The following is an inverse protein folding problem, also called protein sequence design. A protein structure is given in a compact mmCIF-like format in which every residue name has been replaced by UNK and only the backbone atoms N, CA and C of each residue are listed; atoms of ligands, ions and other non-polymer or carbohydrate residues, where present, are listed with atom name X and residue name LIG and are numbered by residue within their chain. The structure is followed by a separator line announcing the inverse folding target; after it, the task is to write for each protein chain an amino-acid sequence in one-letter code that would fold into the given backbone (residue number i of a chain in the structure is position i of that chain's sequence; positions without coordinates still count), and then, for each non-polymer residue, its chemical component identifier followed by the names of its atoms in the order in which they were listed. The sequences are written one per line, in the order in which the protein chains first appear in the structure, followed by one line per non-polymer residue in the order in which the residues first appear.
data_IF_742744355863
#
_entry.id   IF_742744355863
#
_cell.length_a   1.000
_cell.length_b   1.000
_cell.length_c   1.000
_cell.angle_alpha   90.00
_cell.angle_beta   90.00
_cell.angle_gamma   90.00
#
_symmetry.space_group_name_H-M   'P 1'
#
loop_
_entity.id
_entity.type
_entity.pdbx_description
1 polymer ?
#
# COMPACT_ATOMS: atom_id res chain seq x y z
N UNK A 1 -18.29 21.71 -20.07
CA UNK A 1 -17.96 20.31 -20.39
C UNK A 1 -16.38 20.32 -19.49
N UNK A 2 -15.54 20.83 -19.67
CA UNK A 2 -13.79 20.76 -19.59
C UNK A 2 -13.71 20.67 -18.30
N UNK A 3 -14.80 21.59 -17.19
CA UNK A 3 -13.15 21.78 -15.71
C UNK A 3 -13.99 21.00 -14.76
N UNK A 4 -14.85 19.90 -14.89
CA UNK A 4 -15.26 18.77 -14.24
C UNK A 4 -13.87 18.03 -14.09
N UNK A 5 -13.14 17.83 -15.08
CA UNK A 5 -12.10 16.39 -15.32
C UNK A 5 -11.08 16.90 -14.56
N UNK A 6 -11.02 18.31 -14.76
CA UNK A 6 -9.44 18.74 -14.27
C UNK A 6 -9.47 18.91 -12.46
N UNK A 7 -10.64 19.23 -12.03
CA UNK A 7 -11.05 19.34 -10.89
C UNK A 7 -10.71 17.79 -10.24
N UNK A 8 -11.92 17.06 -10.92
CA UNK A 8 -11.53 15.59 -10.49
C UNK A 8 -10.04 14.79 -10.49
N UNK A 9 -8.86 15.28 -11.43
CA UNK A 9 -8.07 14.69 -11.77
C UNK A 9 -6.91 15.52 -10.60
N UNK A 10 -6.91 16.83 -10.48
CA UNK A 10 -6.52 17.16 -9.16
C UNK A 10 -6.90 16.60 -8.08
N UNK A 11 -8.28 16.36 -6.94
CA UNK A 11 -8.08 15.90 -5.77
C UNK A 11 -7.99 14.58 -6.22
N UNK A 12 -7.95 13.94 -7.06
CA UNK A 12 -7.20 12.35 -7.13
C UNK A 12 -5.82 12.20 -7.02
N UNK A 13 -5.05 13.22 -7.77
CA UNK A 13 -3.15 13.72 -7.42
C UNK A 13 -3.31 14.07 -5.84
N UNK A 14 -4.26 14.69 -5.42
CA UNK A 14 -3.88 15.42 -3.74
C UNK A 14 -4.06 14.15 -2.70
N UNK A 15 -4.62 13.26 -3.35
CA UNK A 15 -5.25 11.86 -2.08
C UNK A 15 -3.87 10.94 -2.44
N UNK A 16 -3.50 11.20 -3.78
CA UNK A 16 -1.97 10.15 -3.94
C UNK A 16 -0.58 10.59 -3.02
N UNK A 17 -1.13 11.81 -3.67
CA UNK A 17 0.22 12.61 -2.41
C UNK A 17 0.28 12.86 -1.55
N UNK A 18 -1.22 12.77 -0.51
CA UNK A 18 -1.31 13.13 0.82
C UNK A 18 -0.99 11.22 1.25
N UNK A 19 -1.16 10.40 0.44
CA UNK A 19 -1.04 8.87 0.90
C UNK A 19 0.24 8.27 0.94
N UNK A 20 1.61 8.91 -0.27
CA UNK A 20 2.74 8.72 0.18
C UNK A 20 3.34 9.70 1.16
N UNK A 21 2.96 10.92 1.53
CA UNK A 21 3.00 11.92 2.26
C UNK A 21 3.13 11.19 3.81
N UNK A 22 1.88 10.38 4.08
CA UNK A 22 1.70 9.28 5.33
C UNK A 22 2.32 8.10 5.49
N UNK A 23 2.84 7.41 4.17
CA UNK A 23 3.80 6.24 4.13
C UNK A 23 5.01 6.83 5.02
N UNK A 24 5.60 7.93 4.35
CA UNK A 24 6.75 7.86 4.45
C UNK A 24 6.82 8.43 6.21
N UNK A 25 5.69 9.33 6.95
CA UNK A 25 5.97 9.80 8.10
C UNK A 25 5.53 8.37 9.18
N UNK A 26 4.80 7.51 8.43
CA UNK A 26 4.66 6.11 9.18
C UNK A 26 5.71 5.13 9.48
N UNK A 27 6.86 5.05 8.14
CA UNK A 27 7.79 4.93 8.08
C UNK A 27 9.18 5.10 9.14
N UNK A 28 9.25 6.61 8.89
CA UNK A 28 9.81 7.43 9.66
C UNK A 28 9.48 7.20 11.39
N UNK A 29 8.32 6.90 12.05
CA UNK A 29 8.17 6.99 12.96
C UNK A 29 8.24 5.20 13.58
N UNK A 30 8.47 4.58 12.65
CA UNK A 30 8.86 3.02 12.89
C UNK A 30 10.30 2.73 12.88
N UNK A 31 11.35 4.27 13.13
CA UNK A 31 12.56 4.18 12.89
C UNK A 31 13.61 3.93 11.34
N UNK A 32 12.60 3.58 10.74
CA UNK A 32 13.29 3.74 9.04
C UNK A 32 13.41 4.98 8.58
N UNK A 33 14.28 5.47 7.70
CA UNK A 33 14.81 6.52 6.87
C UNK A 33 13.90 5.88 5.90
N UNK A 34 12.61 7.34 5.18
CA UNK A 34 12.10 6.86 4.40
C UNK A 34 11.93 8.67 3.83
N UNK A 35 11.70 8.46 2.08
CA UNK A 35 11.66 9.53 1.10
C UNK A 35 10.80 9.18 0.32
N UNK A 36 10.11 10.64 0.05
CA UNK A 36 9.27 10.91 -1.33
C UNK A 36 9.90 10.91 -2.43
N UNK A 37 10.13 10.03 -3.19
CA UNK A 37 11.22 9.72 -4.59
C UNK A 37 10.51 11.04 -5.71
N UNK A 38 8.97 11.50 -5.60
CA UNK A 38 8.71 12.06 -7.03
C UNK A 38 8.08 11.58 -8.09
N UNK A 39 7.86 10.70 -7.98
CA UNK A 39 6.98 9.67 -9.23
C UNK A 39 7.15 9.64 -9.72
N UNK A 40 6.25 9.05 -11.19
CA UNK A 40 6.70 8.89 -12.53
C UNK A 40 7.45 9.89 -13.56
N UNK A 41 7.67 11.14 -13.02
CA UNK A 41 8.23 12.00 -14.32
C UNK A 41 9.64 11.69 -14.18
N UNK A 42 10.31 10.99 -12.94
CA UNK A 42 12.14 10.69 -12.85
C UNK A 42 12.21 9.12 -12.86
N UNK A 43 10.99 8.47 -13.68
CA UNK A 43 11.91 6.81 -13.51
C UNK A 43 11.55 6.13 -11.79
N UNK A 44 11.13 7.01 -11.14
CA UNK A 44 11.44 6.48 -9.21
C UNK A 44 9.91 5.56 -9.04
N UNK A 45 10.11 5.25 -7.94
CA UNK A 45 8.75 4.59 -7.05
C UNK A 45 8.51 6.13 -6.53
N UNK A 46 7.20 5.90 -5.93
CA UNK A 46 6.42 6.44 -5.12
C UNK A 46 7.18 6.81 -3.77
N UNK A 47 7.53 6.15 -3.16
CA UNK A 47 8.16 6.02 -1.66
C UNK A 47 9.46 4.85 -1.55
N UNK A 48 10.92 5.91 -1.33
CA UNK A 48 11.73 4.33 -0.62
C UNK A 48 11.77 4.51 0.43
N UNK A 49 12.12 3.55 1.67
CA UNK A 49 12.38 3.45 2.85
C UNK A 49 13.69 2.17 2.87
N UNK A 50 14.41 2.68 3.97
CA UNK A 50 15.80 1.98 4.11
C UNK A 50 15.68 1.77 5.84
N UNK A 51 16.14 0.56 6.07
CA UNK A 51 16.54 0.52 7.33
C UNK A 51 17.97 -0.13 7.26
N UNK A 52 18.93 0.58 8.13
CA UNK A 52 20.13 0.43 8.09
C UNK A 52 20.46 -0.48 9.20
N UNK A 53 19.91 -1.06 9.76
CA UNK A 53 20.38 -1.61 11.15
C UNK A 53 19.76 -3.32 10.83
N UNK A 54 18.94 -3.46 9.92
CA UNK A 54 18.25 -4.65 9.56
C UNK A 54 18.51 -4.94 8.48
N UNK A 55 19.33 -3.77 7.62
CA UNK A 55 19.75 -4.23 5.91
C UNK A 55 18.28 -4.13 4.64
N UNK A 56 17.73 -3.92 5.90
CA UNK A 56 16.01 -3.82 4.71
C UNK A 56 15.93 -2.15 3.31
N UNK A 57 15.47 -2.62 2.72
CA UNK A 57 15.30 -1.46 1.63
C UNK A 57 13.85 -1.83 0.95
N UNK A 58 12.50 -1.12 0.83
CA UNK A 58 11.08 -1.41 0.37
C UNK A 58 11.37 0.08 -0.72
N UNK A 59 11.08 -0.70 -1.43
CA UNK A 59 10.43 0.33 -2.67
C UNK A 59 8.90 0.11 -3.03
N UNK A 60 8.12 1.51 -2.86
CA UNK A 60 6.72 1.22 -2.17
C UNK A 60 6.32 2.09 -3.98
N UNK A 61 5.44 1.37 -4.56
CA UNK A 61 4.16 1.87 -5.44
C UNK A 61 3.03 1.99 -5.16
N UNK A 62 2.31 3.41 -4.72
CA UNK A 62 1.23 3.87 -3.66
C UNK A 62 -0.28 4.27 -4.71
N UNK A 63 -0.81 3.45 -4.16
CA UNK A 63 -2.08 3.93 -4.85
C UNK A 63 -3.25 4.24 -4.10
N UNK A 64 -4.17 5.34 -4.14
CA UNK A 64 -4.70 5.61 -3.26
C UNK A 64 -6.70 6.25 -3.72
N UNK A 65 -8.06 5.82 -3.57
CA UNK A 65 -8.51 5.94 -3.99
C UNK A 65 -9.83 5.80 -3.53
N UNK A 66 -10.91 6.32 -4.11
CA UNK A 66 -12.75 6.15 -3.67
C UNK A 66 -12.96 5.22 -4.34
N UNK A 67 -12.70 4.33 -5.36
CA UNK A 67 -13.24 2.81 -6.27
C UNK A 67 -12.98 1.75 -5.62
N UNK A 68 -13.48 0.64 -5.82
CA UNK A 68 -13.72 -0.27 -5.49
C UNK A 68 -12.46 -1.15 -5.96
N UNK A 69 -11.75 -0.82 -7.21
CA UNK A 69 -10.54 -1.03 -7.38
C UNK A 69 -9.49 0.07 -7.77
N UNK A 70 -8.35 -0.18 -7.19
CA UNK A 70 -7.03 0.34 -7.82
C UNK A 70 -6.11 -0.70 -8.54
N UNK A 71 -5.45 0.07 -9.23
CA UNK A 71 -4.41 -0.34 -10.33
C UNK A 71 -3.24 -0.40 -10.17
N UNK A 72 -2.50 -1.05 -10.17
CA UNK A 72 -0.71 -0.56 -10.54
C UNK A 72 -0.27 -1.53 -12.01
N UNK A 73 -0.12 -0.53 -12.74
CA UNK A 73 0.78 -0.90 -14.08
C UNK A 73 1.81 -1.95 -14.32
N UNK A 74 2.11 -2.49 -15.06
CA UNK A 74 3.42 -3.36 -14.75
C UNK A 74 4.68 -2.25 -15.71
N UNK A 75 4.67 -1.29 -16.13
CA UNK A 75 5.45 -0.75 -16.61
C UNK A 75 6.41 0.55 -15.04
N UNK A 76 5.23 0.28 -14.22
CA UNK A 76 5.31 0.92 -12.83
C UNK A 76 6.30 -0.26 -11.94
N UNK A 77 5.79 -1.16 -11.79
CA UNK A 77 6.85 -2.98 -11.61
C UNK A 77 7.86 -2.87 -11.88
N UNK A 78 8.03 -2.70 -13.11
CA UNK A 78 9.30 -2.64 -13.82
C UNK A 78 10.22 -1.64 -13.73
N UNK A 79 9.66 -0.12 -13.51
CA UNK A 79 10.87 0.92 -12.95
C UNK A 79 11.14 -0.09 -11.36
N UNK A 80 10.63 -0.12 -10.68
CA UNK A 80 11.41 -0.53 -9.52
C UNK A 80 11.73 -1.85 -9.59
N UNK A 81 11.81 -2.69 -10.41
CA UNK A 81 12.86 -3.96 -10.37
C UNK A 81 13.82 -3.44 -10.68
N UNK A 82 14.08 -2.42 -11.82
CA UNK A 82 15.21 -2.18 -12.27
C UNK A 82 15.95 -1.26 -11.27
N UNK A 83 15.42 -0.75 -10.55
CA UNK A 83 15.81 0.56 -9.48
C UNK A 83 16.37 -0.65 -8.27
N UNK A 84 15.42 -1.37 -7.44
CA UNK A 84 15.88 -2.33 -6.60
C UNK A 84 16.83 -3.56 -7.00
N UNK A 85 17.07 -3.72 -8.45
CA UNK A 85 18.43 -4.16 -8.66
C UNK A 85 20.09 -4.00 -8.56
N UNK A 86 19.40 -2.36 -8.63
CA UNK A 86 21.13 -1.69 -8.34
C UNK A 86 21.33 -1.48 -7.04
N UNK A 87 20.32 -1.96 -5.51
CA UNK A 87 20.63 -1.36 -4.32
C UNK A 87 21.17 -2.85 -3.88
N UNK A 88 22.12 -3.46 -4.31
CA UNK A 88 22.56 -4.57 -3.62
C UNK A 88 23.07 -4.94 -2.46
N UNK A 89 23.47 -3.73 -1.96
CA UNK A 89 23.93 -3.54 -0.49
C UNK A 89 22.91 -4.42 0.61
N UNK A 90 21.65 -3.97 0.47
CA UNK A 90 20.87 -3.86 1.18
C UNK A 90 20.71 -5.62 1.54
N UNK A 91 20.41 -6.71 2.24
CA UNK A 91 20.81 -8.21 1.94
C UNK A 91 19.04 -8.36 1.64
N UNK A 92 17.87 -7.53 2.09
CA UNK A 92 16.22 -7.92 1.82
C UNK A 92 15.75 -6.35 1.27
N UNK A 93 15.37 -7.01 0.64
CA UNK A 93 14.70 -5.99 -0.67
C UNK A 93 13.26 -6.31 -0.98
N UNK A 94 12.56 -5.39 -0.85
CA UNK A 94 10.85 -5.29 -1.55
C UNK A 94 10.55 -4.29 -2.52
N UNK A 95 9.63 -4.54 -2.93
CA UNK A 95 8.76 -3.91 -3.77
C UNK A 95 7.28 -4.34 -3.15
N UNK A 96 7.16 -3.50 -2.58
CA UNK A 96 5.70 -2.86 -2.00
C UNK A 96 4.37 -2.40 -2.97
N UNK A 97 3.48 -3.15 -2.97
CA UNK A 97 2.28 -2.09 -3.27
C UNK A 97 1.48 -1.85 -2.77
N UNK A 98 1.50 -0.53 -2.16
CA UNK A 98 0.61 -0.21 -0.49
C UNK A 98 -0.89 0.48 -1.38
N UNK A 99 -2.00 0.00 -1.20
CA UNK A 99 -3.53 0.46 -1.23
C UNK A 99 -3.78 0.78 -0.51
N UNK A 100 -4.95 2.26 -0.89
CA UNK A 100 -5.42 3.18 0.21
C UNK A 100 -6.84 3.31 -0.08
N UNK A 101 -7.76 2.55 0.40
CA UNK A 101 -9.18 2.82 -0.13
C UNK A 101 -10.27 4.01 0.73
N UNK A 102 -10.32 4.70 0.24
CA UNK A 102 -11.24 6.01 0.73
C UNK A 102 -12.24 5.74 1.42
N UNK A 103 -12.65 6.39 3.05
CA UNK A 103 -14.11 6.18 3.56
C UNK A 103 -15.14 6.60 3.25
N UNK A 104 -15.00 7.86 1.77
CA UNK A 104 -16.25 8.00 0.99
C UNK A 104 -16.11 7.68 -0.16
N UNK A 105 -16.95 7.21 -0.89
CA UNK A 105 -17.38 6.82 -2.50
C UNK A 105 -18.02 7.56 -2.82
N UNK A 106 -18.19 8.36 -4.12
CA UNK A 106 -19.43 8.99 -4.74
C UNK A 106 -20.41 7.67 -5.86
N UNK A 107 -21.37 7.81 -5.24
CA UNK A 107 -22.83 7.06 -5.94
C UNK A 107 -23.30 7.88 -6.54
N UNK A 108 -23.94 8.26 -8.09
CA UNK A 108 -24.90 8.76 -7.83
C UNK A 108 -24.56 10.58 -7.77
N UNK A 109 -26.00 11.47 -7.35
CA UNK A 109 -24.99 12.81 -6.89
C UNK A 109 -24.92 12.80 -5.48
N UNK A 110 -24.54 11.20 -4.63
CA UNK A 110 -24.17 11.44 -2.95
C UNK A 110 -23.04 10.85 -2.79
N UNK A 111 -22.65 10.24 -1.54
CA UNK A 111 -21.43 9.66 -1.32
C UNK A 111 -21.98 8.95 -0.22
N UNK A 112 -21.92 7.12 -0.87
CA UNK A 112 -21.47 6.62 0.43
C UNK A 112 -20.51 6.36 1.31
N UNK A 113 -21.03 6.24 2.39
CA UNK A 113 -19.93 5.69 3.60
C UNK A 113 -19.36 4.29 3.65
N UNK A 114 -18.45 4.03 3.81
CA UNK A 114 -17.25 2.85 4.21
C UNK A 114 -16.58 2.45 4.95
N UNK A 115 -15.66 1.98 5.27
CA UNK A 115 -14.46 1.53 6.20
C UNK A 115 -13.26 2.28 5.23
N UNK A 116 -12.29 2.96 5.85
CA UNK A 116 -10.84 2.90 5.11
C UNK A 116 -10.07 1.81 5.20
N UNK A 117 -10.02 1.23 4.10
CA UNK A 117 -9.02 0.11 3.89
C UNK A 117 -7.78 -0.06 3.59
N UNK A 118 -6.53 -0.31 4.08
CA UNK A 118 -5.33 -0.63 3.46
C UNK A 118 -4.60 -1.71 3.29
N UNK A 119 -4.42 -1.98 2.29
CA UNK A 119 -3.66 -3.28 1.78
C UNK A 119 -2.30 -2.92 1.52
N UNK A 120 -1.15 -3.58 2.09
CA UNK A 120 0.10 -3.64 1.76
C UNK A 120 0.66 -5.40 1.35
N UNK A 121 1.07 -4.99 -0.22
CA UNK A 121 1.32 -6.68 -0.83
C UNK A 121 3.00 -6.50 -1.23
N UNK A 122 3.56 -7.76 -1.11
CA UNK A 122 5.15 -7.84 -1.65
C UNK A 122 5.03 -8.28 -3.00
N UNK A 123 5.61 -7.88 -4.17
CA UNK A 123 6.05 -8.25 -5.08
C UNK A 123 6.80 -9.18 -5.41
N UNK A 124 6.94 -10.67 -5.74
CA UNK A 124 8.21 -11.48 -5.11
C UNK A 124 8.90 -11.37 -6.78
N UNK A 125 10.14 -11.79 -5.71
CA UNK A 125 11.19 -11.92 -7.15
C UNK A 125 10.74 -13.28 -8.45
N UNK A 126 10.57 -14.16 -7.15
CA UNK A 126 10.24 -15.09 -8.30
C UNK A 126 8.89 -14.84 -9.15
N UNK A 127 8.16 -14.08 -8.81
CA UNK A 127 6.76 -13.53 -9.73
C UNK A 127 7.11 -12.70 -10.69
N UNK A 128 8.30 -11.87 -10.86
CA UNK A 128 8.53 -10.74 -12.02
C UNK A 128 8.20 -11.46 -13.02
N UNK A 129 8.79 -12.30 -13.77
CA UNK A 129 8.61 -13.03 -15.07
C UNK A 129 6.75 -13.33 -15.51
N UNK A 130 6.02 -13.88 -14.45
CA UNK A 130 4.98 -14.41 -14.34
C UNK A 130 3.86 -13.15 -14.90
N UNK A 131 4.22 -12.30 -13.89
CA UNK A 131 3.69 -10.64 -14.10
C UNK A 131 4.07 -9.75 -15.12
N UNK A 132 4.95 -9.90 -16.00
CA UNK A 132 5.63 -9.18 -16.98
C UNK A 132 4.19 -8.62 -18.08
N UNK A 133 3.88 -7.63 -18.46
CA UNK A 133 2.75 -6.95 -18.82
C UNK A 133 1.21 -6.96 -18.24
N UNK A 134 1.18 -7.59 -16.99
CA UNK A 134 -0.03 -7.41 -16.51
C UNK A 134 -0.27 -6.32 -15.73
N UNK A 135 -1.61 -6.03 -15.63
CA UNK A 135 -2.08 -5.44 -14.37
C UNK A 135 -1.88 -6.09 -13.02
N UNK A 136 -1.41 -5.00 -12.35
CA UNK A 136 -2.46 -5.29 -10.82
C UNK A 136 -3.42 -5.00 -10.04
N UNK A 137 -4.61 -5.88 -9.98
CA UNK A 137 -5.62 -5.12 -9.32
C UNK A 137 -6.14 -5.50 -8.24
N UNK A 138 -6.14 -4.69 -7.48
CA UNK A 138 -6.43 -4.66 -5.67
C UNK A 138 -8.12 -4.28 -5.22
N UNK A 139 -9.16 -4.98 -5.08
CA UNK A 139 -10.06 -5.13 -4.75
C UNK A 139 -10.32 -4.68 -3.15
N UNK A 140 -11.55 -3.44 -2.67
CA UNK A 140 -11.54 -3.19 -1.89
C UNK A 140 -12.13 -4.03 -0.69
N UNK A 141 -12.65 -4.95 -0.85
CA UNK A 141 -13.51 -6.34 0.08
C UNK A 141 -12.32 -6.96 0.27
N UNK A 142 -12.01 -7.34 -0.60
CA UNK A 142 -10.46 -8.99 -0.47
C UNK A 142 -9.22 -8.22 -0.91
N UNK A 143 -8.65 -7.56 -1.62
CA UNK A 143 -7.38 -7.24 -1.90
C UNK A 143 -7.28 -7.69 -3.01
N UNK A 144 -5.76 -8.47 -3.20
CA UNK A 144 -5.41 -9.32 -4.22
C UNK A 144 -4.68 -10.52 -4.12
N UNK A 145 -4.29 -11.25 -5.13
CA UNK A 145 -3.64 -12.53 -4.63
C UNK A 145 -2.34 -12.47 -4.38
N UNK A 146 -1.61 -11.72 -4.49
CA UNK A 146 -0.10 -11.04 -3.96
C UNK A 146 0.13 -11.69 -2.62
N UNK A 147 1.58 -12.14 -1.77
CA UNK A 147 1.33 -12.36 -0.80
C UNK A 147 1.13 -10.48 0.13
N UNK A 148 0.61 -11.20 1.39
CA UNK A 148 0.87 -9.69 2.67
C UNK A 148 2.16 -9.25 2.95
N UNK A 149 2.39 -8.05 2.86
CA UNK A 149 3.26 -7.61 3.66
C UNK A 149 2.80 -6.95 4.91
N UNK A 150 3.47 -7.22 5.81
CA UNK A 150 3.63 -6.24 7.26
C UNK A 150 4.04 -5.15 7.18
N UNK A 151 4.22 -3.91 7.18
CA UNK A 151 4.48 -2.79 7.21
C UNK A 151 5.24 -3.03 8.99
N UNK A 152 6.43 -1.77 9.16
CA UNK A 152 6.75 -1.77 10.38
C UNK A 152 6.14 -0.91 11.03
N UNK A 153 4.84 -0.55 10.78
CA UNK A 153 4.40 0.72 11.43
C UNK A 153 2.67 -0.42 11.46
N UNK A 154 2.29 0.33 12.55
CA UNK A 154 0.57 0.17 12.94
C UNK A 154 0.20 0.86 11.45
N UNK A 155 -1.25 -0.58 11.11
CA UNK A 155 -1.80 0.04 9.77
C UNK A 155 -3.23 0.25 10.69
N UNK A 156 -3.79 1.56 10.37
CA UNK A 156 -4.81 2.05 11.06
C UNK A 156 -5.90 1.04 10.52
N UNK A 157 -6.53 0.57 11.42
CA UNK A 157 -7.73 0.18 11.29
C UNK A 157 -8.09 -1.82 11.35
N UNK A 158 -6.89 -2.11 11.62
CA UNK A 158 -7.03 -3.73 12.22
C UNK A 158 -7.44 -3.84 13.63
N UNK A 159 -8.66 -4.40 13.70
CA UNK A 159 -8.63 -4.81 15.00
C UNK A 159 -7.72 -6.16 15.08
N UNK A 160 -7.25 -5.85 16.20
CA UNK A 160 -6.51 -7.18 16.35
C UNK A 160 -7.52 -8.51 16.77
N UNK A 161 -7.82 -9.42 15.88
CA UNK A 161 -8.41 -10.42 15.72
C UNK A 161 -7.92 -11.03 17.49
N UNK A 162 -8.75 -10.71 18.50
CA UNK A 162 -8.47 -11.32 20.12
C UNK A 162 -9.18 -12.42 19.76
N UNK A 163 -8.12 -13.57 20.44
CA UNK A 163 -7.83 -14.61 20.38
C UNK A 163 -9.15 -15.16 21.06
N UNK A 164 -10.04 -16.38 20.52
CA UNK A 164 -11.11 -16.48 21.63
C UNK A 164 -10.62 -17.50 22.77
N UNK A 165 -10.54 -16.83 23.80
CA UNK A 165 -10.00 -17.52 24.60
C UNK A 165 -11.52 -18.12 25.08
N UNK A 166 -11.83 -19.80 25.39
CA UNK A 166 -12.45 -20.27 26.24
C UNK A 166 -12.19 -20.27 27.70
N UNK A 167 -12.97 -20.05 28.41
CA UNK A 167 -13.04 -20.00 29.70
C UNK A 167 -14.43 -20.93 30.10
N UNK A 168 -13.83 -22.24 30.01
CA UNK A 168 -15.09 -23.13 30.51
C UNK A 168 -15.62 -22.74 32.02
N UNK A 169 -16.91 -22.93 32.03
CA UNK A 169 -17.90 -22.33 33.89
C UNK A 169 -17.05 -23.42 34.22
N UNK A 170 -16.38 -23.45 35.09
CA UNK A 170 -15.78 -23.95 36.50
C UNK A 170 -17.55 -23.08 37.82
N UNK A 171 -18.22 -23.84 37.77
CA UNK A 171 -19.46 -23.57 39.23
C UNK A 171 -18.86 -24.51 39.79
N UNK A 172 -17.62 -24.53 40.92
CA UNK A 172 -17.62 -25.38 42.36
C UNK A 172 -18.89 -24.96 43.14
N UNK A 173 -18.96 -25.87 44.06
CA UNK A 173 -20.15 -26.11 45.14
C UNK A 173 -19.70 -25.57 46.34
N UNK A 174 -20.75 -24.60 47.02
CA UNK A 174 -21.29 -25.15 48.50
C UNK A 174 -22.27 -24.56 48.44
#
# INVERSE_FOLDING_TARGET
MGDDSAHVSRIRKSRGQGFERDLVKRYRAAGWWSYRTGGNSAYLPDVMATNDSTGELDVVEAKAGAKDHLYVEWDQIERDIFLINGFKRYPKRRIVLAFKFLSKKRKGDGYLRRELREFYKIVPEEMWDSLRGQTICCHYERGNDLPDYSPPFKIKGKRESGAIGSEEDAEIGD
#
